data_IF_608684948219
#
_entry.id   IF_608684948219
#
_cell.length_a   1.000
_cell.length_b   1.000
_cell.length_c   1.000
_cell.angle_alpha   90.00
_cell.angle_beta   90.00
_cell.angle_gamma   90.00
#
_symmetry.space_group_name_H-M   'P 1'
#
loop_
_entity.id
_entity.type
_entity.pdbx_description
1 polymer ?
#
# COMPACT_ATOMS: atom_id res chain seq x y z
N UNK A 1 33.01 17.75 1.77
CA UNK A 1 32.52 17.24 0.65
C UNK A 1 31.36 15.48 0.76
N UNK A 2 31.94 14.53 1.40
CA UNK A 2 31.12 12.97 1.38
C UNK A 2 29.86 13.45 2.04
N UNK A 3 29.59 14.24 3.50
CA UNK A 3 28.32 14.32 3.85
C UNK A 3 27.82 15.06 2.78
N UNK A 4 27.96 16.02 2.21
CA UNK A 4 26.76 16.79 1.24
C UNK A 4 26.37 16.38 0.37
N UNK A 5 27.59 15.36 -0.52
CA UNK A 5 27.14 14.23 -1.05
C UNK A 5 26.08 13.83 -0.96
N UNK A 6 26.27 12.84 0.27
CA UNK A 6 24.82 12.09 0.08
C UNK A 6 23.38 12.99 0.99
N UNK A 7 23.68 13.74 1.22
CA UNK A 7 22.71 14.76 1.65
C UNK A 7 21.88 15.24 0.38
N UNK A 8 22.76 15.81 -0.72
CA UNK A 8 22.09 15.84 -2.27
C UNK A 8 21.23 14.87 -2.95
N UNK A 9 22.20 13.50 -2.60
CA UNK A 9 21.43 12.50 -2.88
C UNK A 9 20.26 12.19 -2.25
N UNK A 10 20.24 11.97 -1.09
CA UNK A 10 19.20 11.93 -0.17
C UNK A 10 17.80 12.81 -0.66
N UNK A 11 18.33 13.94 -0.78
CA UNK A 11 17.42 15.03 -1.64
C UNK A 11 16.93 14.74 -2.61
N UNK A 12 17.38 14.08 -3.42
CA UNK A 12 17.22 13.95 -5.07
C UNK A 12 16.36 12.46 -4.83
N UNK A 13 16.59 11.73 -4.15
CA UNK A 13 15.56 10.30 -4.14
C UNK A 13 14.20 10.77 -3.66
N UNK A 14 14.22 11.34 -2.58
CA UNK A 14 12.95 11.89 -1.89
C UNK A 14 12.07 12.64 -3.08
N UNK A 15 12.75 13.72 -3.70
CA UNK A 15 12.00 14.55 -4.78
C UNK A 15 11.88 13.82 -5.74
N UNK A 16 12.49 12.87 -6.19
CA UNK A 16 11.68 11.92 -7.54
C UNK A 16 11.32 11.00 -7.07
N UNK A 17 11.28 10.76 -6.15
CA UNK A 17 10.13 9.70 -5.73
C UNK A 17 8.56 10.46 -5.24
N UNK A 18 8.77 11.88 -4.70
CA UNK A 18 7.60 13.22 -4.79
C UNK A 18 7.02 13.42 -6.43
N UNK A 19 7.73 13.37 -7.21
CA UNK A 19 7.76 13.63 -8.87
C UNK A 19 6.87 12.72 -9.32
N UNK A 20 7.25 11.37 -9.20
CA UNK A 20 6.85 10.07 -9.60
C UNK A 20 5.98 9.88 -8.98
N UNK A 21 5.46 9.88 -7.76
CA UNK A 21 3.98 9.33 -7.24
C UNK A 21 2.98 10.39 -7.78
N UNK A 22 3.63 11.72 -8.12
CA UNK A 22 2.26 12.58 -7.76
C UNK A 22 2.13 12.79 -9.51
N UNK A 23 2.75 12.39 -10.35
CA UNK A 23 2.66 12.57 -11.56
C UNK A 23 2.36 11.10 -12.44
N UNK A 24 2.44 9.48 -12.16
CA UNK A 24 2.42 8.73 -12.35
C UNK A 24 0.76 8.19 -12.76
N UNK A 25 0.43 8.71 -11.74
CA UNK A 25 -1.26 8.24 -11.89
C UNK A 25 -1.98 9.12 -12.65
N UNK A 26 -1.63 10.85 -13.47
CA UNK A 26 -1.89 11.06 -14.04
C UNK A 26 -1.78 10.60 -15.65
N UNK A 27 -0.67 10.36 -15.87
CA UNK A 27 -0.31 9.65 -17.07
C UNK A 27 -1.24 8.23 -17.57
N UNK A 28 -1.48 7.67 -16.33
CA UNK A 28 -2.16 6.33 -16.09
C UNK A 28 -3.37 6.72 -16.71
N UNK A 29 -4.00 8.04 -15.80
CA UNK A 29 -5.44 8.21 -15.96
C UNK A 29 -6.08 9.00 -17.50
N UNK A 30 -4.79 9.06 -18.38
CA UNK A 30 -5.38 9.44 -19.69
C UNK A 30 -5.58 8.20 -20.76
N UNK A 31 -6.65 8.89 -21.76
CA UNK A 31 -7.20 7.79 -22.72
C UNK A 31 -6.13 7.39 -23.40
N UNK A 32 -5.58 6.08 -23.48
CA UNK A 32 -4.56 6.55 -25.29
C UNK A 32 -5.09 4.70 -26.10
N UNK A 33 -4.31 4.74 -26.65
CA UNK A 33 -4.50 3.34 -27.73
C UNK A 33 -5.86 2.60 -27.91
N UNK A 34 -6.87 3.81 -27.75
CA UNK A 34 -8.85 2.82 -27.44
C UNK A 34 -9.13 2.25 -26.10
N UNK A 35 -8.57 3.10 -25.10
CA UNK A 35 -8.34 2.23 -23.73
C UNK A 35 -8.58 3.58 -22.78
N UNK A 36 -9.10 3.19 -22.14
CA UNK A 36 -9.67 4.95 -20.79
C UNK A 36 -8.52 4.74 -19.79
N UNK A 37 -7.21 4.23 -19.72
CA UNK A 37 -6.07 4.42 -19.15
C UNK A 37 -4.95 3.84 -19.87
N UNK A 38 -4.10 4.62 -19.76
CA UNK A 38 -2.58 4.95 -20.46
C UNK A 38 -1.42 3.84 -19.50
N UNK A 39 -1.94 2.61 -19.70
CA UNK A 39 -0.29 2.21 -19.03
C UNK A 39 0.87 1.87 -19.92
N UNK A 40 1.24 1.87 -21.09
CA UNK A 40 2.18 2.45 -22.04
C UNK A 40 2.86 3.47 -21.21
N UNK A 41 2.29 4.63 -21.50
CA UNK A 41 3.05 5.84 -20.97
C UNK A 41 3.64 5.43 -19.67
N UNK A 42 2.39 5.55 -18.72
CA UNK A 42 2.75 5.57 -17.00
C UNK A 42 4.28 4.37 -17.10
N UNK A 43 4.17 3.41 -17.67
CA UNK A 43 5.17 2.48 -17.64
C UNK A 43 6.96 3.03 -19.05
N UNK A 44 6.51 3.47 -19.99
CA UNK A 44 7.38 3.53 -20.75
C UNK A 44 8.22 5.03 -20.26
N UNK A 45 7.84 5.98 -19.53
CA UNK A 45 8.40 7.15 -19.09
C UNK A 45 9.22 6.47 -18.38
N UNK A 46 9.20 5.85 -17.30
CA UNK A 46 10.18 4.96 -16.30
C UNK A 46 11.23 4.63 -17.06
N UNK A 47 10.90 3.38 -18.42
CA UNK A 47 11.83 2.57 -19.12
C UNK A 47 12.64 3.31 -20.01
N UNK A 48 12.62 4.14 -20.35
CA UNK A 48 12.99 5.38 -21.08
C UNK A 48 13.95 6.18 -19.97
N UNK A 49 13.90 6.45 -19.09
CA UNK A 49 14.54 7.40 -18.29
C UNK A 49 15.76 6.42 -17.02
N UNK A 50 15.35 5.07 -17.31
CA UNK A 50 16.39 3.91 -16.73
C UNK A 50 17.41 3.76 -17.96
N UNK A 51 16.92 3.49 -19.54
CA UNK A 51 17.72 3.04 -20.29
C UNK A 51 18.77 4.44 -19.97
N UNK A 52 18.30 5.42 -20.18
CA UNK A 52 19.52 7.00 -20.15
C UNK A 52 20.37 7.25 -18.75
N UNK A 53 19.60 6.63 -17.75
CA UNK A 53 20.73 6.57 -16.88
C UNK A 53 21.81 5.45 -16.97
N UNK A 54 21.29 4.40 -17.52
CA UNK A 54 22.28 3.69 -17.69
C UNK A 54 23.08 3.77 -18.76
N UNK A 55 23.11 4.42 -19.86
CA UNK A 55 24.02 4.76 -20.90
C UNK A 55 24.69 5.92 -20.39
N UNK A 56 24.24 6.72 -19.33
CA UNK A 56 24.78 8.00 -19.01
C UNK A 56 25.95 6.98 -17.58
N UNK A 57 25.72 5.96 -16.76
CA UNK A 57 26.39 5.59 -15.89
C UNK A 57 27.67 4.87 -16.79
N UNK A 58 27.28 3.97 -17.91
CA UNK A 58 28.40 3.15 -18.85
C UNK A 58 29.28 4.34 -18.95
N UNK A 59 28.77 5.40 -19.89
CA UNK A 59 29.84 6.54 -20.00
C UNK A 59 30.84 7.26 -19.18
N UNK A 60 30.43 7.38 -18.05
CA UNK A 60 31.04 7.58 -17.30
C UNK A 60 32.33 6.64 -16.78
N UNK A 61 32.15 5.46 -17.07
CA UNK A 61 32.86 4.31 -16.69
C UNK A 61 34.29 4.16 -16.70
N UNK A 62 34.57 5.04 -17.25
CA UNK A 62 36.27 5.62 -17.88
C UNK A 62 36.63 6.52 -16.36
N UNK A 63 35.86 6.91 -15.80
CA UNK A 63 36.12 7.99 -14.47
C UNK A 63 35.95 7.51 -13.19
N UNK A 64 35.92 6.12 -12.98
CA UNK A 64 35.14 5.38 -11.77
C UNK A 64 36.76 5.09 -11.71
N UNK A 65 36.57 5.46 -10.58
CA UNK A 65 38.12 4.23 -9.06
C UNK A 65 37.32 2.79 -9.49
N UNK A 66 37.89 1.50 -9.78
CA UNK A 66 37.32 0.87 -9.70
C UNK A 66 38.45 -0.37 -8.45
N UNK A 67 37.90 -0.30 -7.02
CA UNK A 67 38.85 -1.08 -6.30
C UNK A 67 38.59 -2.93 -6.15
N UNK A 68 39.86 -2.93 -6.47
CA UNK A 68 39.94 -4.74 -6.51
C UNK A 68 38.43 -5.31 -5.22
N UNK A 69 38.40 -6.77 -5.82
CA UNK A 69 37.39 -7.61 -5.21
C UNK A 69 37.48 -7.52 -3.60
N UNK A 70 36.26 -7.20 -3.01
CA UNK A 70 36.41 -7.70 -1.31
C UNK A 70 36.25 -9.04 -0.90
N UNK A 71 36.93 -9.64 -0.14
CA UNK A 71 36.38 -11.07 0.30
C UNK A 71 34.66 -11.39 0.69
N UNK A 72 34.16 -12.01 0.38
CA UNK A 72 32.96 -12.85 0.75
C UNK A 72 32.44 -12.84 1.96
N UNK A 73 32.02 -11.40 3.05
CA UNK A 73 32.36 -11.63 4.33
C UNK A 73 31.30 -12.42 4.93
N UNK A 74 29.98 -12.77 4.10
CA UNK A 74 28.67 -13.35 4.13
C UNK A 74 29.00 -14.97 3.95
N UNK A 75 29.77 -15.72 3.36
CA UNK A 75 30.61 -17.02 3.08
C UNK A 75 31.45 -17.12 4.21
N UNK A 76 32.51 -16.11 4.68
CA UNK A 76 32.86 -15.97 6.45
C UNK A 76 32.55 -16.86 6.95
N UNK A 77 31.19 -15.79 7.82
CA UNK A 77 30.23 -15.87 8.73
C UNK A 77 29.67 -16.79 8.15
N UNK A 78 28.85 -17.37 7.44
CA UNK A 78 28.29 -19.01 7.63
C UNK A 78 29.47 -20.08 7.71
N UNK A 79 30.72 -19.90 7.39
CA UNK A 79 31.81 -20.82 7.26
C UNK A 79 32.01 -21.27 8.98
N UNK A 80 32.51 -19.87 9.23
CA UNK A 80 32.67 -19.62 11.07
C UNK A 80 31.37 -20.83 11.91
N UNK A 81 30.23 -19.94 11.22
CA UNK A 81 29.05 -20.60 12.46
C UNK A 81 28.93 -21.86 12.23
N UNK A 82 28.67 -22.15 10.58
CA UNK A 82 28.67 -24.02 10.82
C UNK A 82 30.00 -24.86 11.17
N UNK A 83 31.38 -24.51 11.23
CA UNK A 83 32.10 -24.65 11.78
C UNK A 83 31.96 -24.80 13.35
N UNK A 84 31.38 -24.11 14.18
CA UNK A 84 31.30 -24.16 15.41
C UNK A 84 30.44 -24.72 15.74
N UNK A 85 29.15 -25.18 14.87
CA UNK A 85 27.94 -26.12 14.99
C UNK A 85 29.00 -27.28 15.35
N UNK A 86 29.18 -27.92 14.15
CA UNK A 86 29.73 -29.25 14.03
C UNK A 86 30.75 -29.47 14.82
N UNK A 87 31.13 -28.70 15.65
CA UNK A 87 32.55 -28.38 16.47
C UNK A 87 31.61 -28.71 18.05
N UNK A 88 30.38 -27.97 18.18
CA UNK A 88 29.85 -28.29 19.51
C UNK A 88 29.06 -29.98 19.60
N UNK A 89 28.69 -30.29 18.35
CA UNK A 89 28.19 -31.46 18.26
C UNK A 89 29.03 -32.29 18.44
N UNK A 90 30.38 -32.10 18.07
CA UNK A 90 31.77 -33.24 18.40
C UNK A 90 32.13 -33.16 19.38
N UNK A 91 32.56 -31.91 19.92
CA UNK A 91 32.91 -31.73 21.43
C UNK A 91 32.13 -31.62 22.37
N UNK A 92 32.11 -32.63 23.78
CA UNK A 92 31.44 -32.46 24.96
C UNK A 92 32.38 -31.36 25.67
N UNK A 93 33.01 -30.43 25.32
CA UNK A 93 33.38 -29.37 26.08
C UNK A 93 32.23 -28.05 26.44
N UNK A 94 32.06 -27.58 27.43
CA UNK A 94 31.04 -26.54 27.71
C UNK A 94 31.72 -25.26 27.51
N UNK A 95 31.59 -24.15 26.23
CA UNK A 95 32.29 -22.82 27.00
C UNK A 95 31.20 -21.93 26.74
N UNK A 96 31.78 -20.64 27.34
CA UNK A 96 30.81 -19.82 28.03
C UNK A 96 30.09 -19.42 26.33
N UNK A 97 30.62 -19.56 25.64
CA UNK A 97 29.56 -19.23 24.21
C UNK A 97 29.94 -20.06 23.16
N UNK A 98 28.87 -20.90 22.56
CA UNK A 98 29.08 -21.75 21.66
C UNK A 98 30.08 -21.43 20.34
N UNK A 99 29.81 -20.03 20.16
CA UNK A 99 30.73 -19.84 18.64
C UNK A 99 32.28 -20.18 18.89
N UNK A 100 32.99 -20.36 20.46
CA UNK A 100 34.09 -20.09 20.73
C UNK A 100 34.43 -21.56 20.53
N UNK A 101 33.14 -23.26 19.84
CA UNK A 101 33.96 -24.05 19.65
C UNK A 101 34.59 -23.97 17.99
N UNK A 102 34.60 -22.37 17.44
CA UNK A 102 35.02 -22.59 16.31
C UNK A 102 36.49 -22.94 16.41
N UNK A 103 36.97 -22.17 17.69
CA UNK A 103 38.57 -22.49 17.75
C UNK A 103 39.24 -23.47 18.35
N UNK A 104 38.22 -24.75 17.99
CA UNK A 104 39.06 -26.13 18.34
C UNK A 104 39.73 -26.99 17.21
N UNK A 105 39.49 -26.32 15.95
CA UNK A 105 39.55 -26.42 14.68
C UNK A 105 40.61 -25.94 14.00
N UNK A 106 40.50 -24.30 14.62
CA UNK A 106 41.36 -23.14 14.26
C UNK A 106 42.69 -22.97 14.73
N UNK A 107 44.06 -23.07 13.86
CA UNK A 107 45.19 -22.96 14.67
C UNK A 107 46.10 -21.76 14.01
N UNK A 108 46.02 -20.48 15.16
CA UNK A 108 45.62 -19.19 14.59
C UNK A 108 47.70 -19.26 14.88
N UNK A 109 48.46 -20.24 14.81
CA UNK A 109 49.85 -20.40 14.50
C UNK A 109 50.13 -20.41 12.64
N UNK A 110 49.36 -21.09 12.24
CA UNK A 110 49.55 -21.60 10.56
C UNK A 110 48.25 -20.41 9.96
N UNK A 111 48.05 -19.81 10.70
CA UNK A 111 46.72 -18.96 10.03
C UNK A 111 48.07 -17.65 8.86
N UNK A 112 47.92 -17.15 7.66
CA UNK A 112 48.38 -15.91 7.30
C UNK A 112 47.85 -14.70 7.65
N UNK A 113 46.55 -14.68 7.71
CA UNK A 113 45.75 -13.24 8.21
C UNK A 113 46.11 -13.23 10.16
N UNK A 114 46.19 -14.21 10.57
CA UNK A 114 46.58 -14.12 12.11
C UNK A 114 47.97 -13.87 12.01
N UNK A 115 49.30 -14.16 11.34
CA UNK A 115 50.39 -13.73 11.24
C UNK A 115 50.68 -12.73 10.98
N UNK A 116 49.77 -12.08 9.95
CA UNK A 116 50.09 -10.24 9.44
C UNK A 116 49.82 -9.64 10.48
N UNK A 117 48.32 -10.06 11.87
CA UNK A 117 47.85 -9.16 12.44
C UNK A 117 49.29 -9.00 13.69
N UNK A 118 49.51 -10.01 13.95
CA UNK A 118 50.73 -10.18 15.02
C UNK A 118 52.03 -9.12 14.28
N UNK A 119 52.34 -9.39 13.08
CA UNK A 119 53.46 -7.99 12.46
C UNK A 119 53.01 -6.80 13.04
N UNK A 120 51.57 -6.48 12.28
CA UNK A 120 50.85 -4.89 12.67
C UNK A 120 51.10 -4.46 13.96
N UNK A 121 50.51 -5.32 14.84
CA UNK A 121 50.01 -5.04 16.21
C UNK A 121 51.48 -5.48 17.53
N UNK A 122 52.52 -5.87 17.04
CA UNK A 122 53.69 -6.13 17.98
C UNK A 122 53.09 -7.18 18.88
N UNK A 123 52.29 -7.73 19.22
CA UNK A 123 51.74 -8.87 19.86
C UNK A 123 51.83 -10.47 19.57
N UNK A 124 52.35 -11.14 20.12
CA UNK A 124 52.49 -12.77 19.76
C UNK A 124 51.30 -13.11 19.91
N UNK A 125 50.41 -12.84 20.74
CA UNK A 125 49.21 -13.83 21.31
C UNK A 125 48.08 -13.02 20.32
N UNK A 126 48.02 -12.16 19.56
CA UNK A 126 47.28 -12.29 18.70
C UNK A 126 46.61 -12.64 17.62
N UNK A 127 45.27 -12.83 17.44
CA UNK A 127 44.43 -13.78 16.25
C UNK A 127 43.42 -13.03 15.76
N UNK A 128 43.86 -12.80 14.77
CA UNK A 128 42.49 -12.10 13.78
C UNK A 128 41.07 -12.89 13.48
N UNK A 129 41.49 -14.67 14.14
CA UNK A 129 39.64 -14.87 13.73
C UNK A 129 39.25 -15.18 15.28
N UNK A 130 40.04 -14.52 16.01
CA UNK A 130 39.24 -14.16 17.30
C UNK A 130 38.60 -13.48 17.36
N UNK A 131 39.04 -12.31 17.25
CA UNK A 131 38.57 -10.73 16.74
C UNK A 131 37.16 -10.77 16.15
N UNK A 132 37.64 -11.74 15.22
CA UNK A 132 36.05 -11.70 13.80
C UNK A 132 35.11 -12.69 14.84
N UNK A 133 35.18 -13.77 15.44
CA UNK A 133 34.28 -14.63 16.29
C UNK A 133 33.91 -13.21 17.21
N UNK A 134 34.54 -13.13 18.08
CA UNK A 134 33.63 -11.92 19.05
C UNK A 134 33.32 -10.91 18.15
N UNK A 135 33.11 -10.41 17.13
CA UNK A 135 32.64 -9.42 15.86
C UNK A 135 31.24 -10.30 15.54
N UNK A 136 31.06 -11.69 15.51
CA UNK A 136 30.30 -12.35 14.84
C UNK A 136 28.89 -12.37 16.41
N UNK A 137 29.66 -12.75 17.45
CA UNK A 137 28.98 -12.99 18.82
C UNK A 137 28.04 -11.55 19.04
N UNK A 138 28.69 -10.20 18.32
CA UNK A 138 28.59 -8.85 18.35
C UNK A 138 27.72 -8.88 17.47
N UNK A 139 27.08 -9.28 16.23
CA UNK A 139 26.42 -9.17 15.37
C UNK A 139 25.32 -9.65 15.45
N UNK A 140 25.21 -11.28 16.50
CA UNK A 140 24.28 -12.19 16.54
C UNK A 140 23.60 -11.29 17.51
N UNK A 141 24.23 -10.23 18.64
CA UNK A 141 23.39 -10.04 19.75
C UNK A 141 22.47 -8.64 19.20
N UNK A 142 23.45 -8.01 17.92
CA UNK A 142 22.02 -7.00 17.14
C UNK A 142 21.56 -7.34 16.08
N UNK A 143 21.45 -8.75 15.78
CA UNK A 143 20.50 -9.51 14.86
C UNK A 143 19.26 -9.73 16.17
N UNK A 144 18.93 -9.75 17.13
CA UNK A 144 18.65 -10.09 17.88
C UNK A 144 17.79 -8.73 17.85
N UNK A 145 18.15 -7.60 18.68
CA UNK A 145 18.03 -6.50 19.08
C UNK A 145 17.10 -5.75 17.79
N UNK A 146 17.24 -6.56 16.42
CA UNK A 146 16.65 -5.71 14.96
C UNK A 146 15.43 -6.92 14.64
N UNK A 147 14.91 -8.01 15.33
CA UNK A 147 13.71 -8.78 15.22
C UNK A 147 12.59 -7.87 15.18
N UNK A 148 12.32 -7.23 15.64
CA UNK A 148 10.82 -6.06 15.52
C UNK A 148 11.05 -5.28 14.14
N UNK A 149 11.98 -5.18 13.37
CA UNK A 149 12.42 -3.98 12.59
C UNK A 149 11.65 -4.75 11.13
N UNK A 150 11.98 -5.83 10.45
CA UNK A 150 10.87 -6.56 10.05
C UNK A 150 9.17 -6.68 10.19
N UNK A 151 8.76 -6.19 11.29
CA UNK A 151 7.21 -5.66 11.40
C UNK A 151 6.68 -4.38 11.47
N UNK A 152 8.53 -3.56 11.66
CA UNK A 152 7.49 -2.07 11.10
C UNK A 152 7.53 -2.01 9.63
N UNK A 153 8.44 -2.63 9.04
CA UNK A 153 8.09 -2.59 7.47
C UNK A 153 7.41 -3.44 6.66
N UNK A 154 6.46 -4.39 7.54
CA UNK A 154 5.29 -5.08 7.16
C UNK A 154 4.33 -4.16 7.30
N UNK A 155 4.29 -3.19 8.56
CA UNK A 155 3.60 -2.33 8.27
C UNK A 155 3.48 -1.06 7.74
N UNK A 156 4.68 -0.65 7.35
CA UNK A 156 5.13 0.75 7.04
C UNK A 156 4.66 0.12 5.07
N UNK A 157 5.07 -1.23 4.50
CA UNK A 157 4.40 -1.14 3.11
C UNK A 157 3.23 -1.49 3.02
N UNK A 158 2.12 -1.59 4.25
CA UNK A 158 0.86 -1.13 3.88
C UNK A 158 0.22 -0.10 3.79
N UNK A 159 0.98 1.14 3.52
CA UNK A 159 0.81 2.45 3.06
C UNK A 159 0.40 2.35 1.56
N UNK A 160 1.17 1.22 0.59
CA UNK A 160 1.51 1.09 -0.73
C UNK A 160 -0.15 0.19 -0.99
N UNK A 161 -0.38 -0.66 -0.42
CA UNK A 161 -1.36 -1.48 -0.54
C UNK A 161 -3.13 -1.27 0.10
N UNK A 162 -3.06 -1.34 1.17
CA UNK A 162 -4.30 -1.59 2.02
C UNK A 162 -4.61 -0.32 2.06
N UNK A 163 -3.57 0.93 2.65
CA UNK A 163 -4.65 2.51 2.53
C UNK A 163 -5.05 2.62 1.44
N UNK A 164 -4.31 2.15 0.21
CA UNK A 164 -4.77 2.46 -1.03
C UNK A 164 -6.21 2.04 -1.12
N UNK A 165 -6.33 0.76 -0.91
CA UNK A 165 -7.77 -0.05 -0.74
C UNK A 165 -8.64 0.95 -0.23
N UNK A 166 -8.38 1.68 1.26
CA UNK A 166 -9.18 2.45 2.10
C UNK A 166 -9.47 3.74 1.33
N UNK A 167 -7.98 4.21 0.67
CA UNK A 167 -8.45 5.65 -0.11
C UNK A 167 -9.13 5.45 -1.09
N UNK A 168 -9.67 4.25 -1.54
CA UNK A 168 -10.66 4.24 -3.04
C UNK A 168 -12.03 4.06 -2.47
N UNK A 169 -12.01 3.65 -1.01
CA UNK A 169 -13.57 3.54 -0.82
C UNK A 169 -13.87 5.30 0.04
N UNK A 170 -13.27 6.14 -0.37
CA UNK A 170 -13.31 7.51 0.26
C UNK A 170 -13.31 8.43 -0.89
N UNK A 171 -14.17 9.81 -0.14
CA UNK A 171 -13.98 11.20 -1.14
C UNK A 171 -12.60 10.80 -1.39
N UNK A 172 -12.24 11.82 -2.45
CA UNK A 172 -10.87 11.94 -3.12
C UNK A 172 -11.44 13.65 -2.90
N UNK A 173 -11.90 14.25 -3.24
CA UNK A 173 -12.26 15.54 -3.42
C UNK A 173 -11.76 16.68 -2.59
N UNK A 174 -10.85 16.65 -2.78
CA UNK A 174 -10.09 18.14 -1.08
C UNK A 174 -11.25 19.34 -0.86
N UNK A 175 -11.22 19.98 -2.36
CA UNK A 175 -11.82 21.27 -1.87
C UNK A 175 -13.02 21.16 -3.71
N UNK A 176 -14.31 21.58 -3.83
CA UNK A 176 -14.78 21.82 -4.77
C UNK A 176 -14.43 20.46 -6.28
N UNK A 177 -13.61 21.26 -7.04
CA UNK A 177 -13.00 20.85 -8.10
C UNK A 177 -11.84 19.70 -8.48
N UNK A 178 -10.76 19.83 -7.26
CA UNK A 178 -9.54 19.25 -6.66
C UNK A 178 -9.86 17.91 -5.91
N UNK A 179 -9.95 17.01 -7.53
CA UNK A 179 -9.56 15.42 -7.26
C UNK A 179 -8.47 14.89 -7.02
N UNK A 180 -7.99 14.24 -6.04
CA UNK A 180 -6.67 13.65 -5.64
C UNK A 180 -7.14 12.53 -6.01
N UNK A 181 -6.31 12.03 -6.63
CA UNK A 181 -6.07 10.42 -6.92
C UNK A 181 -6.11 9.96 -5.41
N UNK A 182 -6.65 7.85 -5.39
CA UNK A 182 -6.23 7.44 -4.01
C UNK A 182 -4.54 7.30 -4.24
N UNK A 183 -3.88 7.22 -5.09
CA UNK A 183 -2.67 6.43 -5.32
C UNK A 183 -1.77 7.60 -5.13
N UNK A 184 -2.27 8.93 -5.68
CA UNK A 184 -1.44 10.17 -5.19
C UNK A 184 -1.23 10.58 -3.57
N UNK A 185 -2.12 10.09 -3.16
CA UNK A 185 -1.84 10.22 -1.34
C UNK A 185 -0.66 9.81 -0.82
N UNK A 186 0.34 8.47 -1.57
CA UNK A 186 1.63 8.29 -1.20
C UNK A 186 2.24 9.40 -1.22
N UNK A 187 2.35 10.19 -2.57
CA UNK A 187 3.19 11.07 -2.12
C UNK A 187 3.57 12.12 -1.05
N UNK A 188 2.30 11.98 0.19
CA UNK A 188 2.61 12.76 1.07
C UNK A 188 3.73 12.33 2.08
N UNK A 189 3.97 10.81 1.80
CA UNK A 189 5.30 10.09 2.28
C UNK A 189 6.48 11.09 2.21
N UNK A 190 6.79 11.20 0.91
CA UNK A 190 8.14 12.35 0.28
C UNK A 190 8.46 13.33 0.78
N UNK A 191 7.24 13.65 0.67
CA UNK A 191 6.93 15.75 1.47
C UNK A 191 7.34 15.27 2.66
N UNK A 192 6.48 14.66 3.70
CA UNK A 192 6.32 14.37 5.27
C UNK A 192 8.07 14.15 5.48
N UNK A 193 8.71 13.71 4.64
CA UNK A 193 10.05 13.13 4.97
C UNK A 193 10.93 14.20 4.88
N UNK A 194 10.84 14.80 4.00
CA UNK A 194 11.43 16.15 3.47
C UNK A 194 11.54 17.82 4.64
N UNK A 195 10.57 17.10 5.07
CA UNK A 195 10.18 18.51 6.64
C UNK A 195 10.38 17.91 7.71
N UNK A 196 10.18 16.50 7.65
CA UNK A 196 10.21 15.91 8.92
C UNK A 196 11.76 16.30 9.35
N UNK A 197 12.38 15.48 8.68
CA UNK A 197 13.79 15.67 9.01
C UNK A 197 14.81 16.59 9.34
N UNK A 198 15.04 17.69 8.83
CA UNK A 198 15.18 19.17 9.26
C UNK A 198 14.55 19.44 10.67
N UNK A 199 12.98 19.67 10.87
CA UNK A 199 12.57 19.64 11.52
C UNK A 199 12.91 18.53 13.12
N UNK A 200 12.93 17.34 12.59
CA UNK A 200 13.45 16.77 13.95
C UNK A 200 14.77 16.91 14.59
N UNK A 201 16.08 16.93 13.37
CA UNK A 201 17.47 17.40 13.59
C UNK A 201 17.94 18.67 14.38
N UNK A 202 16.95 19.50 13.75
CA UNK A 202 17.22 20.99 13.97
C UNK A 202 16.43 21.78 15.19
N UNK A 203 15.16 20.89 15.78
CA UNK A 203 14.18 21.66 16.55
C UNK A 203 13.49 20.23 17.59
N UNK A 204 13.68 19.24 17.21
CA UNK A 204 12.66 18.45 17.99
C UNK A 204 13.81 17.76 18.89
N UNK A 205 14.78 17.32 18.46
CA UNK A 205 15.89 16.36 18.76
C UNK A 205 16.58 17.41 19.93
N UNK A 206 17.27 18.84 19.55
CA UNK A 206 18.09 19.50 20.63
C UNK A 206 16.97 19.66 21.49
N UNK A 207 16.03 20.23 21.72
CA UNK A 207 14.85 20.33 22.45
C UNK A 207 14.84 19.21 23.58
N UNK A 208 14.22 17.70 23.00
CA UNK A 208 14.44 17.02 23.75
C UNK A 208 15.20 16.04 24.60
N UNK A 209 16.13 16.50 23.70
CA UNK A 209 17.68 16.38 24.24
C UNK A 209 17.93 16.83 25.87
N UNK A 210 17.43 17.85 25.91
CA UNK A 210 17.55 18.79 27.43
C UNK A 210 16.60 18.08 28.46
N UNK A 211 15.99 17.59 28.05
CA UNK A 211 14.82 16.69 28.94
C UNK A 211 15.26 15.12 29.12
N UNK A 212 15.56 14.62 28.12
CA UNK A 212 15.91 13.11 28.02
C UNK A 212 16.85 12.96 27.03
N UNK A 213 18.05 12.07 27.67
CA UNK A 213 19.34 11.41 26.78
C UNK A 213 18.63 10.74 25.73
N UNK A 214 18.60 10.81 24.62
CA UNK A 214 17.96 10.23 23.53
C UNK A 214 18.98 9.66 23.02
N UNK A 215 19.07 8.03 23.13
CA UNK A 215 19.40 6.93 22.74
C UNK A 215 18.84 7.02 21.43
N UNK A 216 19.85 6.11 20.21
CA UNK A 216 18.79 5.33 19.33
C UNK A 216 18.38 4.43 19.62
N UNK A 217 18.23 3.78 20.19
CA UNK A 217 17.54 2.49 20.67
C UNK A 217 15.69 3.26 21.49
N UNK A 218 16.09 4.31 22.04
CA UNK A 218 14.63 5.29 22.45
C UNK A 218 14.08 5.66 21.04
N UNK A 219 15.04 5.96 20.08
CA UNK A 219 14.72 6.51 18.91
C UNK A 219 13.13 5.79 18.14
N UNK A 220 14.45 4.50 18.24
CA UNK A 220 13.10 3.35 17.52
C UNK A 220 12.74 3.23 18.17
N UNK A 221 12.19 2.86 19.57
CA UNK A 221 10.93 2.44 20.19
C UNK A 221 10.20 3.52 20.32
N UNK A 222 10.43 4.88 20.24
CA UNK A 222 9.21 5.98 19.54
C UNK A 222 9.08 5.58 18.85
N UNK A 223 9.56 5.43 17.49
CA UNK A 223 8.86 5.38 16.00
C UNK A 223 8.17 4.18 15.92
N UNK A 224 8.02 3.26 16.63
CA UNK A 224 7.53 1.90 16.61
C UNK A 224 5.94 2.38 17.37
N UNK A 225 6.17 2.99 18.30
CA UNK A 225 5.09 3.53 19.25
C UNK A 225 3.99 4.45 18.56
N UNK A 226 4.79 5.11 17.75
CA UNK A 226 3.42 6.07 16.66
C UNK A 226 2.96 5.31 15.64
N UNK A 227 4.44 4.17 14.76
CA UNK A 227 3.57 3.54 13.69
C UNK A 227 2.49 2.66 14.54
N UNK A 228 2.72 2.31 15.70
CA UNK A 228 1.22 1.26 16.48
C UNK A 228 -0.16 2.56 16.59
N UNK A 229 0.44 3.84 17.26
CA UNK A 229 -0.84 4.76 17.05
C UNK A 229 -1.55 4.91 15.69
N UNK A 230 -0.62 5.30 14.58
CA UNK A 230 -1.19 5.57 13.03
C UNK A 230 -2.28 4.43 12.72
N UNK A 231 -1.62 2.83 12.76
CA UNK A 231 -2.70 1.79 12.86
C UNK A 231 -3.95 1.62 13.37
N UNK A 232 -4.03 2.37 14.34
CA UNK A 232 -5.31 3.23 15.26
C UNK A 232 -6.10 3.76 14.64
N UNK A 233 -5.41 5.07 14.38
CA UNK A 233 -6.08 5.66 13.77
C UNK A 233 -6.69 5.49 12.36
N UNK A 234 -6.18 4.56 11.45
CA UNK A 234 -6.38 3.62 10.26
C UNK A 234 -7.62 3.19 10.53
N UNK A 235 -7.93 2.49 11.51
CA UNK A 235 -8.97 1.69 12.02
C UNK A 235 -10.01 2.22 12.48
N UNK A 236 -10.01 3.19 13.02
CA UNK A 236 -11.08 4.31 13.11
C UNK A 236 -11.90 4.70 12.11
N UNK A 237 -10.97 5.22 11.09
CA UNK A 237 -11.00 5.60 9.85
C UNK A 237 -11.77 4.86 9.05
N UNK A 238 -11.62 3.48 9.14
CA UNK A 238 -12.17 2.45 8.54
C UNK A 238 -13.46 1.85 8.94
N UNK A 239 -13.79 1.94 10.48
CA UNK A 239 -15.09 2.00 10.99
C UNK A 239 -15.62 3.24 10.31
N UNK A 240 -15.73 4.53 10.16
CA UNK A 240 -16.71 5.53 9.68
C UNK A 240 -16.91 5.02 8.27
N UNK A 241 -15.63 4.36 7.38
CA UNK A 241 -15.91 4.23 6.02
C UNK A 241 -16.79 3.07 6.10
N UNK A 242 -17.06 2.16 6.64
CA UNK A 242 -18.04 1.06 6.73
C UNK A 242 -19.29 1.55 6.80
N UNK A 243 -19.45 2.88 7.39
CA UNK A 243 -20.86 3.39 7.85
C UNK A 243 -21.27 3.64 6.45
N UNK A 244 -20.38 4.28 5.53
CA UNK A 244 -20.74 4.95 4.65
C UNK A 244 -20.60 3.60 3.03
N UNK A 245 -19.96 2.81 3.01
CA UNK A 245 -20.00 1.89 2.20
C UNK A 245 -21.45 0.96 1.98
N UNK A 246 -21.88 0.30 0.63
CA UNK A 246 -23.08 0.10 0.73
C UNK A 246 -22.93 -1.54 1.04
N UNK A 247 -23.57 -2.37 2.07
CA UNK A 247 -23.33 -3.69 1.73
C UNK A 247 -23.79 -4.57 0.28
N UNK A 248 -22.72 -5.31 0.38
CA UNK A 248 -23.01 -6.74 -0.97
C UNK A 248 -24.16 -7.14 -0.20
N UNK A 249 -25.10 -7.70 -1.39
CA UNK A 249 -25.94 -8.87 -1.06
C UNK A 249 -25.74 -10.08 -0.87
N UNK A 250 -26.38 -10.64 0.15
CA UNK A 250 -25.70 -12.06 0.69
C UNK A 250 -26.45 -12.92 -0.32
N UNK A 251 -25.97 -14.38 -0.16
CA UNK A 251 -26.33 -15.53 -1.28
C UNK A 251 -27.64 -15.63 -1.73
N UNK A 252 -28.57 -15.11 -1.08
CA UNK A 252 -30.40 -15.15 -1.18
C UNK A 252 -31.19 -13.54 -1.47
N UNK A 253 -29.92 -12.40 -1.33
CA UNK A 253 -30.16 -10.87 -2.00
C UNK A 253 -29.93 -10.66 -3.56
N UNK A 254 -30.57 -9.63 -3.94
CA UNK A 254 -29.96 -8.61 -4.87
C UNK A 254 -30.60 -6.98 -4.38
N UNK A 255 -29.23 -6.51 -4.80
CA UNK A 255 -28.95 -5.36 -4.20
C UNK A 255 -29.96 -4.16 -5.71
N UNK A 256 -30.67 -3.62 -5.37
CA UNK A 256 -30.87 -2.45 -6.26
C UNK A 256 -31.30 -1.16 -6.04
N UNK A 257 -30.39 -0.27 -6.55
CA UNK A 257 -30.38 1.37 -7.07
C UNK A 257 -31.09 1.99 -8.15
N UNK A 258 -31.55 3.01 -7.35
CA UNK A 258 -32.64 3.76 -8.66
C UNK A 258 -31.91 5.04 -8.79
N UNK A 259 -31.92 5.17 -9.58
CA UNK A 259 -30.89 6.30 -10.40
C UNK A 259 -31.98 6.96 -11.36
N UNK A 260 -32.09 8.92 -10.69
CA UNK A 260 -33.07 9.67 -11.43
C UNK A 260 -32.17 10.57 -11.96
N UNK A 261 -32.22 10.73 -13.64
CA UNK A 261 -31.55 11.14 -14.31
C UNK A 261 -32.19 12.59 -14.57
N UNK A 262 -33.35 12.86 -14.32
CA UNK A 262 -34.36 13.67 -14.54
C UNK A 262 -34.05 15.35 -13.67
N UNK A 263 -33.81 16.47 -14.51
CA UNK A 263 -33.28 17.43 -14.23
C UNK A 263 -34.08 18.16 -13.24
N UNK A 264 -35.27 18.27 -12.88
CA UNK A 264 -36.56 18.85 -11.91
C UNK A 264 -37.72 17.74 -11.33
N UNK A 265 -37.44 16.55 -11.96
CA UNK A 265 -38.70 15.75 -11.18
C UNK A 265 -37.59 14.84 -9.97
N UNK A 266 -38.80 14.53 -9.07
CA UNK A 266 -38.51 13.93 -7.86
C UNK A 266 -38.99 12.60 -8.19
N UNK A 267 -38.77 11.44 -8.29
CA UNK A 267 -39.13 9.86 -8.70
C UNK A 267 -39.67 8.88 -7.20
N UNK A 268 -40.56 8.86 -6.82
CA UNK A 268 -41.12 7.53 -6.20
C UNK A 268 -41.19 6.59 -6.21
N UNK A 269 -40.06 5.77 -6.15
CA UNK A 269 -40.19 4.04 -6.58
C UNK A 269 -40.76 3.69 -5.46
N UNK A 270 -41.53 2.45 -5.21
CA UNK A 270 -42.12 1.76 -4.22
C UNK A 270 -42.11 0.40 -4.89
N UNK A 271 -40.87 -0.62 -3.80
CA UNK A 271 -41.07 -1.69 -4.14
C UNK A 271 -42.08 -3.08 -3.30
N UNK A 272 -42.43 -4.50 -3.67
CA UNK A 272 -43.66 -4.91 -2.96
C UNK A 272 -42.73 -5.03 -1.50
N UNK A 273 -43.87 -4.91 -0.81
CA UNK A 273 -43.49 -5.57 0.70
C UNK A 273 -42.75 -4.45 1.69
N UNK A 274 -42.43 -2.98 0.87
CA UNK A 274 -41.47 -1.76 1.46
C UNK A 274 -42.06 -0.53 1.14
N UNK A 275 -41.71 0.42 2.03
CA UNK A 275 -41.79 1.64 2.03
C UNK A 275 -41.52 2.57 0.76
N UNK A 276 -42.12 3.58 0.32
CA UNK A 276 -41.59 4.16 -0.62
C UNK A 276 -40.47 4.99 -0.43
N UNK A 277 -39.70 4.94 -1.51
CA UNK A 277 -38.52 6.19 -1.39
C UNK A 277 -38.35 6.96 -2.51
N UNK A 278 -38.25 8.44 -1.83
CA UNK A 278 -38.27 9.34 -2.87
C UNK A 278 -36.73 9.83 -3.20
N UNK A 279 -36.20 9.94 -4.17
CA UNK A 279 -35.28 10.59 -5.24
C UNK A 279 -35.48 11.62 -5.25
N UNK A 280 -34.40 12.54 -5.26
CA UNK A 280 -34.48 13.91 -5.90
C UNK A 280 -34.03 13.47 -7.28
N UNK A 281 -33.65 14.98 -7.82
CA UNK A 281 -33.69 15.17 -9.30
C UNK A 281 -32.23 14.89 -9.24
N UNK A 282 -31.38 14.36 -10.37
CA UNK A 282 -29.83 14.18 -10.61
C UNK A 282 -29.40 13.47 -9.34
N UNK A 283 -29.93 13.00 -8.39
CA UNK A 283 -29.48 12.24 -7.25
C UNK A 283 -29.70 10.43 -7.25
N UNK A 284 -28.89 9.66 -7.02
CA UNK A 284 -28.82 7.95 -6.85
C UNK A 284 -29.52 8.22 -5.76
N UNK A 285 -29.79 6.88 -5.34
CA UNK A 285 -30.29 6.09 -4.03
C UNK A 285 -28.53 5.74 -3.27
N UNK A 286 -28.22 6.48 -2.51
CA UNK A 286 -27.05 5.94 -1.79
C UNK A 286 -27.43 5.37 -0.25
N UNK A 287 -26.60 3.98 0.12
CA UNK A 287 -26.98 3.48 0.96
C UNK A 287 -25.74 4.57 2.20
N UNK A 288 -26.88 5.28 3.01
CA UNK A 288 -26.09 5.90 3.95
C UNK A 288 -26.44 5.58 5.96
N UNK A 289 -25.74 4.76 6.52
CA UNK A 289 -26.45 4.22 7.58
C UNK A 289 -26.42 5.14 8.71
N UNK A 290 -25.78 6.54 8.54
CA UNK A 290 -25.87 7.61 9.11
C UNK A 290 -27.86 8.44 9.29
N UNK A 291 -27.88 8.33 7.74
CA UNK A 291 -28.92 8.96 7.18
C UNK A 291 -30.41 8.05 7.25
N UNK A 292 -29.99 7.26 7.53
CA UNK A 292 -31.16 5.97 7.30
C UNK A 292 -31.56 6.26 6.00
N UNK A 293 -30.63 6.39 5.09
CA UNK A 293 -30.65 6.26 3.64
C UNK A 293 -30.39 4.69 3.20
N UNK A 294 -31.11 3.90 2.56
CA UNK A 294 -30.92 2.67 2.44
C UNK A 294 -31.37 2.73 0.90
N UNK A 295 -30.23 2.18 0.05
CA UNK A 295 -30.91 1.30 -1.53
C UNK A 295 -31.01 -0.19 -1.31
N UNK A 296 -31.72 -0.75 -1.91
CA UNK A 296 -32.99 -1.74 -1.64
C UNK A 296 -32.47 -3.07 -1.83
N UNK A 297 -32.26 -4.26 -1.12
CA UNK A 297 -32.17 -5.04 -0.52
C UNK A 297 -33.14 -6.09 -0.74
N UNK A 298 -32.94 -6.79 -2.04
CA UNK A 298 -34.73 -7.55 -2.61
C UNK A 298 -34.09 -9.22 -2.13
N UNK A 299 -34.72 -10.08 -1.36
CA UNK A 299 -34.76 -10.73 -0.63
C UNK A 299 -35.04 -12.06 -2.45
N UNK A 300 -34.37 -12.90 -2.73
CA UNK A 300 -34.51 -13.96 -3.66
C UNK A 300 -36.06 -14.96 -3.37
N UNK A 301 -37.44 -15.13 -3.96
CA UNK A 301 -38.25 -16.02 -3.44
C UNK A 301 -37.31 -17.62 -3.02
N UNK A 302 -38.08 -18.39 -2.49
CA UNK A 302 -37.65 -19.69 -1.92
C UNK A 302 -37.50 -20.89 -3.03
N UNK A 303 -36.14 -20.73 -3.31
CA UNK A 303 -35.19 -21.73 -4.20
C UNK A 303 -35.12 -20.89 -5.52
N UNK A 304 -35.29 -19.75 -5.56
CA UNK A 304 -34.98 -18.99 -7.29
C UNK A 304 -33.50 -18.63 -7.68
N UNK A 305 -33.31 -18.25 -8.29
CA UNK A 305 -31.59 -17.55 -8.39
C UNK A 305 -32.34 -16.60 -9.12
N UNK A 306 -33.38 -16.17 -9.82
CA UNK A 306 -33.48 -15.16 -10.62
C UNK A 306 -34.97 -14.85 -10.55
N UNK A 307 -35.43 -13.97 -10.45
CA UNK A 307 -36.80 -13.49 -10.12
C UNK A 307 -37.33 -11.91 -10.41
N UNK A 308 -38.41 -11.78 -10.50
CA UNK A 308 -38.60 -10.23 -11.43
C UNK A 308 -39.49 -9.49 -10.44
N UNK A 309 -39.07 -8.43 -10.13
CA UNK A 309 -40.13 -7.59 -9.13
C UNK A 309 -40.39 -6.44 -9.73
N UNK A 310 -42.04 -6.07 -9.79
CA UNK A 310 -42.69 -4.89 -10.39
C UNK A 310 -42.32 -3.39 -9.05
N UNK A 311 -41.47 -2.92 -9.93
CA UNK A 311 -40.99 -1.61 -9.49
C UNK A 311 -41.97 -0.52 -9.69
N UNK A 312 -42.99 -0.04 -8.56
CA UNK A 312 -43.66 1.39 -9.24
C UNK A 312 -43.17 2.57 -8.90
N UNK A 313 -43.86 3.13 -10.33
CA UNK A 313 -43.44 4.47 -10.16
C UNK A 313 -43.95 5.70 -9.93
N UNK A 314 -43.52 6.70 -9.31
CA UNK A 314 -44.52 8.03 -9.28
C UNK A 314 -43.77 9.20 -9.74
N UNK A 315 -44.37 9.93 -10.73
CA UNK A 315 -42.98 11.07 -10.66
C UNK A 315 -43.72 12.28 -10.33
N UNK A 316 -43.32 12.76 -9.55
CA UNK A 316 -43.60 14.48 -8.78
C UNK A 316 -42.85 15.31 -8.91
N UNK A 317 -43.60 16.57 -9.74
CA UNK A 317 -42.80 18.22 -9.74
C UNK A 317 -42.26 18.10 -11.06
N UNK A 318 -42.95 17.09 -12.12
CA UNK A 318 -42.89 17.38 -13.57
C UNK A 318 -43.51 18.22 -14.61
N UNK A 319 -42.36 18.80 -15.59
CA UNK A 319 -43.43 19.65 -16.71
C UNK A 319 -44.00 18.58 -17.73
N UNK A 320 -44.99 18.84 -18.03
CA UNK A 320 -45.78 17.96 -19.19
C UNK A 320 -45.42 17.13 -20.15
N UNK A 321 -44.20 18.04 -20.41
CA UNK A 321 -44.03 16.98 -22.27
C UNK A 321 -43.06 16.10 -22.24
N UNK A 322 -42.20 15.95 -21.07
CA UNK A 322 -40.97 14.70 -21.17
C UNK A 322 -41.19 13.75 -20.33
N UNK A 323 -42.47 13.20 -19.81
CA UNK A 323 -42.79 12.41 -19.04
C UNK A 323 -43.96 11.15 -18.98
N UNK A 324 -44.69 11.85 -20.06
CA UNK A 324 -46.02 11.14 -20.93
C UNK A 324 -45.97 9.72 -20.95
N UNK A 325 -44.45 9.60 -21.56
CA UNK A 325 -44.32 8.52 -22.05
C UNK A 325 -43.23 7.11 -20.98
N UNK A 326 -43.75 7.73 -19.98
CA UNK A 326 -42.68 6.90 -18.86
C UNK A 326 -43.52 5.81 -18.08
N UNK A 327 -42.89 5.07 -18.04
CA UNK A 327 -43.80 3.71 -17.32
C UNK A 327 -44.50 4.03 -16.09
N UNK A 328 -45.25 3.71 -15.30
CA UNK A 328 -46.10 3.41 -14.26
C UNK A 328 -45.36 2.37 -12.87
N UNK A 329 -45.40 1.35 -14.06
CA UNK A 329 -44.66 0.01 -13.40
C UNK A 329 -43.95 -0.28 -14.38
N UNK A 330 -42.26 -0.82 -13.81
CA UNK A 330 -41.06 -1.18 -14.06
C UNK A 330 -41.11 -2.62 -13.92
N UNK A 331 -40.88 -3.74 -14.44
CA UNK A 331 -40.39 -5.09 -14.04
C UNK A 331 -39.06 -5.75 -14.22
N UNK A 332 -38.33 -5.27 -12.79
CA UNK A 332 -36.82 -5.65 -12.97
C UNK A 332 -36.53 -6.99 -13.02
N UNK A 333 -35.66 -7.68 -14.11
CA UNK A 333 -35.27 -8.82 -13.52
C UNK A 333 -34.35 -8.93 -12.65
N UNK A 334 -34.33 -9.98 -11.62
CA UNK A 334 -33.07 -9.58 -10.80
C UNK A 334 -32.55 -11.30 -10.39
N UNK A 335 -31.07 -11.13 -10.00
CA UNK A 335 -30.58 -12.38 -9.53
C UNK A 335 -29.75 -12.34 -8.46
N UNK A 336 -30.05 -12.90 -7.84
CA UNK A 336 -28.87 -13.52 -7.02
C UNK A 336 -27.34 -13.18 -6.56
N UNK A 337 -26.90 -12.66 -5.19
CA UNK A 337 -25.64 -12.11 -5.78
C UNK A 337 -24.89 -10.98 -6.62
N UNK A 338 -26.20 -10.19 -7.11
CA UNK A 338 -25.98 -8.92 -8.49
C UNK A 338 -26.45 -8.38 -7.85
N UNK A 339 -25.51 -6.82 -8.15
CA UNK A 339 -26.16 -5.36 -7.95
C UNK A 339 -26.85 -5.01 -9.44
N UNK A 340 -27.88 -4.41 -9.04
CA UNK A 340 -28.61 -3.84 -10.43
C UNK A 340 -28.57 -2.55 -10.09
N UNK A 341 -28.60 -1.27 -11.05
CA UNK A 341 -29.03 -0.05 -11.24
C UNK A 341 -30.16 -0.34 -12.54
N UNK A 342 -31.17 0.47 -11.50
CA UNK A 342 -32.26 1.48 -12.64
C UNK A 342 -32.35 2.26 -12.73
N UNK A 343 -31.94 2.93 -13.93
CA UNK A 343 -31.66 4.35 -14.69
C UNK A 343 -32.98 5.03 -15.25
N UNK A 344 -33.40 5.91 -14.47
CA UNK A 344 -34.59 6.53 -15.02
C UNK A 344 -34.44 8.08 -15.61
N UNK A 345 -34.43 7.83 -17.35
CA UNK A 345 -33.98 9.25 -17.79
C UNK A 345 -35.11 9.58 -19.19
N UNK A 346 -35.36 10.53 -19.51
CA UNK A 346 -36.26 11.46 -20.42
C UNK A 346 -36.59 10.66 -21.99
N UNK A 347 -35.89 9.50 -21.83
CA UNK A 347 -36.10 8.30 -23.23
C UNK A 347 -36.15 7.31 -22.41
N UNK A 348 -36.71 6.50 -21.68
CA UNK A 348 -37.07 5.82 -20.52
C UNK A 348 -36.10 5.11 -19.55
N UNK A 349 -36.75 4.07 -19.17
CA UNK A 349 -35.96 3.15 -17.97
C UNK A 349 -35.25 2.38 -18.83
N UNK A 350 -33.84 2.26 -17.95
CA UNK A 350 -33.08 1.21 -18.45
C UNK A 350 -32.20 0.39 -17.00
N UNK A 351 -32.36 -0.94 -17.25
CA UNK A 351 -31.74 -1.56 -16.37
C UNK A 351 -30.37 -2.08 -16.62
N UNK A 352 -29.68 -2.05 -15.89
CA UNK A 352 -28.31 -2.63 -15.87
C UNK A 352 -27.84 -3.22 -14.59
N UNK A 353 -27.08 -4.29 -14.64
CA UNK A 353 -26.34 -5.71 -13.93
C UNK A 353 -24.51 -4.87 -13.67
N UNK A 354 -24.07 -5.14 -12.13
CA UNK A 354 -22.91 -5.09 -12.52
C UNK A 354 -22.83 -5.80 -10.94
N UNK A 355 -21.50 -6.84 -11.38
CA UNK A 355 -21.37 -7.85 -10.66
C UNK A 355 -20.12 -7.50 -9.61
N UNK A 356 -20.46 -7.82 -8.76
CA UNK A 356 -19.45 -7.37 -7.31
C UNK A 356 -18.43 -8.62 -6.96
N UNK A 357 -18.15 -9.45 -8.07
CA UNK A 357 -17.18 -10.15 -8.16
C UNK A 357 -16.02 -9.81 -8.68
N UNK A 358 -15.30 -9.47 -7.93
CA UNK A 358 -13.02 -9.45 -8.21
C UNK A 358 -13.44 -9.74 -10.08
N UNK A 359 -13.27 -9.16 -11.15
CA UNK A 359 -12.82 -9.69 -12.04
C UNK A 359 -11.61 -10.48 -12.37
N UNK A 360 -11.81 -11.78 -12.37
CA UNK A 360 -10.91 -12.90 -12.32
C UNK A 360 -10.44 -13.03 -13.43
N UNK A 361 -11.24 -12.58 -14.52
CA UNK A 361 -11.29 -12.83 -16.29
C UNK A 361 -10.98 -11.52 -16.59
N UNK A 362 -9.93 -11.20 -17.22
CA UNK A 362 -9.24 -10.81 -17.88
C UNK A 362 -9.45 -10.47 -19.19
N UNK A 363 -10.62 -10.16 -19.92
CA UNK A 363 -11.82 -9.83 -21.10
C UNK A 363 -11.93 -8.52 -21.29
N UNK A 364 -11.45 -7.73 -20.93
CA UNK A 364 -11.99 -6.14 -21.14
C UNK A 364 -10.58 -4.83 -20.50
N UNK A 365 -9.81 -5.64 -19.71
CA UNK A 365 -8.96 -4.59 -19.27
C UNK A 365 -7.18 -4.71 -19.04
N UNK A 366 -7.07 -5.95 -19.88
CA UNK A 366 -5.70 -6.14 -19.80
C UNK A 366 -5.17 -7.52 -20.91
N UNK A 367 -6.00 -7.34 -22.24
CA UNK A 367 -5.44 -8.64 -23.00
C UNK A 367 -4.26 -7.68 -23.63
N UNK A 368 -2.87 -7.68 -23.53
CA UNK A 368 -2.10 -7.80 -24.11
C UNK A 368 -2.25 -8.48 -24.94
N UNK A 369 -2.63 -8.98 -26.50
CA UNK A 369 -2.23 -9.63 -27.82
C UNK A 369 -3.81 -9.78 -28.17
#
# INVERSE_FOLDING_TARGET
>A
MLSLFFSMFYFSINAGSMISTFISPIFRSQPCLGQDSCYPLAFGIPAILMILATCLFMAGSFWYKKPPPKENIFAEVARAIGRAIINKFHSGTSKEHWLDNYMDTHVCEKDLKCLDLRKQTRNKRACQKKVFIDDVKSLLRVLIMFLPVPMFWALYDQQGSIWLIQGIQMDCRLSGNLLLLPDQVQTLNAVLILVFIPLFQVIVYPIAAKCIKLTPLRKMVAGGLLASLSFLVTGFVQLSVNETLPTLPASDEAFVSVWNQLDDCSVKATFPGHNPFNVAPNITTTDNRKTGESSMHLKAPSGTKTWTVPIQLSYTGCSNDKFQNLPNVFNAKLETTKIYYVAISPNGIYQGKSDPSKPTQGTGEFSLG
#
